data_IF_371981811685
#
_entry.id   IF_371981811685
#
_cell.length_a   1.000
_cell.length_b   1.000
_cell.length_c   1.000
_cell.angle_alpha   90.00
_cell.angle_beta   90.00
_cell.angle_gamma   90.00
#
_symmetry.space_group_name_H-M   'P 1'
#
loop_
_entity.id
_entity.type
_entity.pdbx_description
1 polymer ?
#
# COMPACT_ATOMS: atom_id res chain seq x y z
N UNK A 1 -16.43 2.48 17.18
CA UNK A 1 -16.13 1.40 16.13
C UNK A 1 -15.77 1.78 14.60
N UNK A 2 -14.54 2.00 14.66
CA UNK A 2 -14.17 2.01 12.93
C UNK A 2 -14.19 1.02 12.35
N UNK A 3 -14.73 0.29 12.16
CA UNK A 3 -15.14 -1.03 11.28
C UNK A 3 -14.14 -0.54 9.97
N UNK A 4 -13.43 -1.87 9.84
CA UNK A 4 -12.71 -1.93 8.55
C UNK A 4 -13.69 -1.95 6.98
N UNK A 5 -13.88 -0.80 6.09
CA UNK A 5 -14.43 -0.72 5.49
C UNK A 5 -13.38 -1.32 4.51
N UNK A 6 -13.71 -2.56 3.98
CA UNK A 6 -13.09 -3.59 3.21
C UNK A 6 -13.25 -3.31 1.58
N UNK A 7 -12.56 -2.22 0.76
CA UNK A 7 -13.30 -2.37 -1.00
C UNK A 7 -13.45 -3.76 -1.41
N UNK A 8 -14.54 -4.18 -1.76
CA UNK A 8 -15.05 -5.06 -2.80
C UNK A 8 -14.20 -5.08 -3.91
N UNK A 9 -13.01 -4.96 -4.11
CA UNK A 9 -12.22 -4.70 -5.41
C UNK A 9 -11.18 -6.21 -5.35
N UNK A 10 -11.26 -7.07 -6.65
CA UNK A 10 -10.49 -7.87 -6.89
C UNK A 10 -9.16 -7.81 -6.32
N UNK A 11 -8.69 -6.85 -6.54
CA UNK A 11 -7.47 -6.00 -6.36
C UNK A 11 -6.97 -5.83 -5.27
N UNK A 12 -7.67 -5.72 -3.97
CA UNK A 12 -7.67 -5.44 -2.96
C UNK A 12 -6.72 -6.27 -1.93
N UNK A 13 -6.38 -7.44 -1.95
CA UNK A 13 -5.25 -8.13 -1.16
C UNK A 13 -3.81 -7.81 -1.42
N UNK A 14 -3.81 -7.19 -3.19
CA UNK A 14 -2.95 -7.05 -3.55
C UNK A 14 -2.46 -5.53 -3.32
N UNK A 15 -3.38 -5.03 -3.25
CA UNK A 15 -3.13 -3.66 -2.60
C UNK A 15 -2.32 -3.11 -1.17
N UNK A 16 -3.16 -4.18 -0.53
CA UNK A 16 -2.89 -4.36 1.55
C UNK A 16 -1.62 -4.60 1.21
N UNK A 17 -1.18 -5.83 0.56
CA UNK A 17 0.22 -6.13 0.43
C UNK A 17 1.25 -4.98 0.13
N UNK A 18 1.02 -4.89 -0.39
CA UNK A 18 2.23 -3.20 -1.70
C UNK A 18 1.90 -2.60 -0.62
N UNK A 19 0.89 -1.92 0.11
CA UNK A 19 1.05 -1.02 1.37
C UNK A 19 1.71 -1.72 2.18
N UNK A 20 1.07 -2.62 2.86
CA UNK A 20 1.80 -3.43 4.30
C UNK A 20 3.64 -2.79 3.88
N UNK A 21 3.76 -3.70 3.06
CA UNK A 21 5.52 -3.91 2.35
C UNK A 21 6.03 -2.42 2.70
N UNK A 22 5.34 -1.50 2.09
CA UNK A 22 6.24 -0.43 1.73
C UNK A 22 6.07 0.49 3.28
N UNK A 23 4.77 0.11 3.95
CA UNK A 23 4.69 0.81 5.20
C UNK A 23 6.42 0.25 6.00
N UNK A 24 6.27 -1.01 5.87
CA UNK A 24 7.61 -1.88 6.92
C UNK A 24 8.64 -1.27 6.39
N UNK A 25 9.41 -1.36 5.08
CA UNK A 25 10.99 -0.49 4.59
C UNK A 25 10.86 0.79 5.13
N UNK A 26 9.49 1.86 5.46
CA UNK A 26 9.81 3.41 6.36
C UNK A 26 10.05 3.11 7.50
N UNK A 27 9.51 2.20 8.13
CA UNK A 27 9.31 1.77 9.71
C UNK A 27 10.59 1.34 10.00
N UNK A 28 11.57 0.34 9.49
CA UNK A 28 12.80 -0.47 9.79
C UNK A 28 13.53 0.52 9.44
N UNK A 29 13.63 1.69 8.89
CA UNK A 29 14.76 2.37 7.80
C UNK A 29 14.78 2.17 6.47
N UNK A 30 14.44 0.95 6.14
CA UNK A 30 15.59 1.05 4.63
C UNK A 30 15.28 2.01 3.94
N UNK A 31 14.10 2.77 3.55
CA UNK A 31 13.67 3.81 3.15
C UNK A 31 13.44 4.87 3.74
N UNK A 32 13.43 6.48 3.60
CA UNK A 32 12.60 7.56 4.24
C UNK A 32 10.81 6.93 3.77
N UNK A 33 10.21 7.85 4.86
CA UNK A 33 8.73 6.98 4.44
C UNK A 33 8.04 7.79 3.85
N UNK A 34 8.44 8.95 3.21
CA UNK A 34 7.76 9.72 1.99
C UNK A 34 8.36 9.29 0.49
N UNK A 35 9.39 8.29 0.62
CA UNK A 35 10.09 7.63 -0.32
C UNK A 35 9.25 6.37 -0.78
N UNK A 36 9.33 5.29 0.40
CA UNK A 36 8.31 4.42 0.52
C UNK A 36 7.07 4.72 0.45
N UNK A 37 6.29 5.34 0.75
CA UNK A 37 4.90 5.47 0.53
C UNK A 37 4.61 6.41 -0.45
N UNK A 38 5.58 7.21 -0.88
CA UNK A 38 5.41 7.94 -2.86
C UNK A 38 5.31 6.11 -3.42
N UNK A 39 6.35 5.33 -3.77
CA UNK A 39 5.97 4.05 -4.42
C UNK A 39 5.12 3.14 -4.23
N UNK A 40 4.48 3.09 -2.67
CA UNK A 40 3.62 2.25 -2.62
C UNK A 40 2.04 3.00 -3.40
N UNK A 41 2.31 4.44 -3.51
CA UNK A 41 1.03 5.24 -4.23
C UNK A 41 0.93 4.84 -5.56
N UNK A 42 2.19 4.85 -6.53
CA UNK A 42 2.40 4.64 -7.76
C UNK A 42 2.63 3.00 -8.10
N UNK A 43 2.87 2.22 -7.20
CA UNK A 43 1.92 1.06 -7.57
C UNK A 43 0.93 0.38 -7.45
N UNK A 44 -0.25 0.69 -6.39
CA UNK A 44 -1.08 1.01 -5.83
C UNK A 44 -2.00 1.50 -7.16
N UNK A 45 -1.63 2.50 -7.92
CA UNK A 45 -2.35 3.34 -9.00
C UNK A 45 -2.07 2.13 -10.13
N UNK A 46 -1.04 1.75 -10.71
CA UNK A 46 -0.54 0.79 -11.54
C UNK A 46 -1.31 -0.54 -11.13
N UNK A 47 -1.99 -0.84 -10.23
CA UNK A 47 -2.56 -2.53 -9.94
C UNK A 47 -4.04 -1.86 -9.94
N UNK A 48 -4.49 -0.82 -9.99
CA UNK A 48 -5.89 -0.04 -10.52
C UNK A 48 -6.25 0.24 -11.56
N UNK A 49 -4.86 0.46 -12.80
CA UNK A 49 -5.58 0.45 -14.13
C UNK A 49 -5.47 -0.92 -14.48
N UNK A 50 -5.28 -2.15 -14.50
CA UNK A 50 -5.22 -3.47 -14.34
C UNK A 50 -6.81 -4.41 -14.59
#
# INVERSE_FOLDING_TARGET
>A
PYGKVEPQIKQWPEIMDTFTTSLQEAIVGMKPPELALGEAHERINAILAR
#
